data_IF_930351066985
#
_entry.id   IF_930351066985
#
_cell.length_a   1.000
_cell.length_b   1.000
_cell.length_c   1.000
_cell.angle_alpha   90.00
_cell.angle_beta   90.00
_cell.angle_gamma   90.00
#
_symmetry.space_group_name_H-M   'P 1'
#
loop_
_entity.id
_entity.type
_entity.pdbx_description
1 polymer ?
#
# COMPACT_ATOMS: atom_id res chain seq x y z
N UNK A 1 20.73 14.78 31.80
CA UNK A 1 20.07 15.19 32.75
C UNK A 1 19.45 14.15 33.59
N UNK A 2 18.18 13.77 32.49
CA UNK A 2 17.51 12.27 32.79
C UNK A 2 18.03 11.03 33.00
N UNK A 3 18.93 10.66 32.45
CA UNK A 3 19.61 9.53 32.54
C UNK A 3 20.56 9.89 34.33
N UNK A 4 21.03 11.04 34.20
CA UNK A 4 22.02 11.36 35.73
C UNK A 4 20.93 11.06 36.34
N UNK A 5 19.80 12.02 37.17
CA UNK A 5 19.12 12.16 37.48
C UNK A 5 18.46 10.38 38.32
N UNK A 6 18.17 9.38 37.08
CA UNK A 6 17.94 8.12 37.32
C UNK A 6 18.73 7.27 38.25
N UNK A 7 20.59 7.64 37.44
CA UNK A 7 21.46 6.87 37.86
C UNK A 7 22.20 7.17 39.32
N UNK A 8 22.78 9.16 39.46
CA UNK A 8 22.81 8.99 40.82
C UNK A 8 22.00 9.46 41.49
N UNK A 9 20.65 9.90 41.29
CA UNK A 9 20.15 10.95 42.42
C UNK A 9 19.15 10.11 42.43
N UNK A 10 18.81 8.70 42.40
CA UNK A 10 17.59 7.65 43.19
C UNK A 10 16.41 8.13 42.54
N UNK A 11 15.91 9.00 41.33
CA UNK A 11 14.93 9.18 40.62
C UNK A 11 14.41 7.65 40.16
N UNK A 12 13.36 7.35 40.36
CA UNK A 12 12.99 6.63 38.77
C UNK A 12 12.26 7.71 37.70
N UNK A 13 12.07 6.77 36.30
CA UNK A 13 11.87 7.63 35.25
C UNK A 13 10.36 7.96 35.28
N UNK A 14 9.61 7.51 36.01
CA UNK A 14 8.08 7.97 36.74
C UNK A 14 7.82 9.17 37.29
N UNK A 15 8.78 9.46 37.66
CA UNK A 15 9.41 11.17 38.70
C UNK A 15 9.53 11.72 37.59
N UNK A 16 9.87 12.01 36.70
CA UNK A 16 9.94 12.99 35.69
C UNK A 16 9.11 13.09 34.64
N UNK A 17 8.53 14.67 34.51
CA UNK A 17 7.70 14.80 33.90
C UNK A 17 8.26 16.06 32.63
N UNK A 18 8.19 15.73 31.56
CA UNK A 18 8.85 16.67 30.43
C UNK A 18 7.54 17.44 29.87
N UNK A 19 7.75 18.67 29.80
CA UNK A 19 6.49 20.09 29.67
C UNK A 19 7.00 20.75 28.77
N UNK A 20 5.87 20.47 27.64
CA UNK A 20 6.51 21.43 26.54
C UNK A 20 5.06 22.12 25.70
N UNK A 21 5.56 23.56 25.16
CA UNK A 21 4.83 24.48 25.33
C UNK A 21 3.93 24.28 23.89
N UNK A 22 5.06 23.79 23.02
CA UNK A 22 4.48 23.40 21.76
C UNK A 22 4.89 21.58 21.54
N UNK A 23 3.78 21.04 21.68
CA UNK A 23 4.57 19.28 21.85
C UNK A 23 4.77 18.72 20.45
N UNK A 24 4.18 19.54 19.44
CA UNK A 24 3.84 18.81 17.81
C UNK A 24 4.98 19.19 17.20
N UNK A 25 5.82 20.19 17.27
CA UNK A 25 7.06 20.06 16.46
C UNK A 25 8.39 19.57 16.96
N UNK A 26 8.25 18.44 18.48
CA UNK A 26 9.37 18.07 18.57
C UNK A 26 8.59 16.33 19.19
N UNK A 27 7.65 16.02 19.11
CA UNK A 27 7.14 14.22 19.92
C UNK A 27 7.83 13.20 19.37
N UNK A 28 8.14 13.88 17.37
CA UNK A 28 8.92 12.69 16.87
C UNK A 28 10.48 13.03 16.75
N UNK A 29 11.13 13.90 17.57
CA UNK A 29 12.61 14.28 17.84
C UNK A 29 12.62 13.23 19.27
N UNK A 30 11.72 13.79 20.29
CA UNK A 30 11.07 13.30 21.27
C UNK A 30 11.35 11.53 21.45
N UNK A 31 10.54 10.74 20.55
CA UNK A 31 10.49 9.59 20.75
C UNK A 31 11.46 8.96 20.18
N UNK A 32 12.34 9.36 19.32
CA UNK A 32 13.54 8.70 18.89
C UNK A 32 14.75 8.68 19.60
N UNK A 33 14.92 9.82 20.19
CA UNK A 33 15.87 10.37 21.34
C UNK A 33 15.70 9.52 22.37
N UNK A 34 14.39 9.28 22.85
CA UNK A 34 14.03 8.65 24.14
C UNK A 34 14.26 6.98 24.04
N UNK A 35 13.74 6.76 22.63
CA UNK A 35 13.99 5.59 22.54
C UNK A 35 15.89 4.68 21.96
N UNK A 36 16.35 6.04 21.33
CA UNK A 36 18.23 5.70 21.74
C UNK A 36 18.97 5.92 22.77
N UNK A 37 17.90 6.22 23.67
CA UNK A 37 18.81 6.49 25.12
C UNK A 37 18.36 5.57 26.36
N UNK A 38 17.28 4.59 25.53
CA UNK A 38 16.72 3.36 26.84
C UNK A 38 15.62 4.30 27.82
N UNK A 39 14.86 5.50 27.55
CA UNK A 39 14.33 6.33 28.43
C UNK A 39 12.79 5.27 28.18
N UNK A 40 12.10 4.67 29.04
CA UNK A 40 10.91 4.50 29.03
C UNK A 40 9.76 5.76 28.89
N UNK A 41 9.00 5.78 27.95
CA UNK A 41 8.02 7.25 28.02
C UNK A 41 7.02 7.06 27.89
N UNK A 42 5.92 7.73 28.40
CA UNK A 42 4.72 8.23 27.58
C UNK A 42 4.80 9.62 26.90
N UNK A 43 4.00 9.64 25.92
CA UNK A 43 3.65 10.97 24.93
C UNK A 43 2.28 11.48 24.91
N UNK A 44 1.42 12.39 25.66
CA UNK A 44 0.30 12.45 25.75
C UNK A 44 -0.17 13.26 24.45
N UNK A 45 -0.35 12.66 23.33
CA UNK A 45 -0.59 12.59 22.00
C UNK A 45 -1.80 11.58 21.30
N UNK A 46 -2.30 12.22 20.82
CA UNK A 46 -3.31 11.37 20.31
C UNK A 46 -2.63 11.05 18.44
N UNK A 47 -2.23 9.44 18.70
CA UNK A 47 -1.08 9.44 17.12
C UNK A 47 -2.48 9.20 15.99
N UNK A 48 -2.28 10.01 14.96
CA UNK A 48 -3.03 10.14 13.48
C UNK A 48 -2.90 8.37 12.79
N UNK A 49 -4.24 8.20 12.29
CA UNK A 49 -4.25 6.85 11.50
C UNK A 49 -4.05 7.40 10.20
N UNK A 50 -3.24 8.47 9.98
CA UNK A 50 -3.08 8.92 8.23
C UNK A 50 -2.34 7.61 7.44
N UNK A 51 -1.35 7.59 8.26
CA UNK A 51 -0.14 5.99 8.01
C UNK A 51 -0.16 5.07 8.08
N UNK A 52 -2.17 4.24 8.54
CA UNK A 52 -2.31 3.20 8.67
C UNK A 52 -2.57 2.35 7.56
N UNK A 53 -2.09 1.35 7.32
CA UNK A 53 -2.48 0.11 6.09
C UNK A 53 -3.58 0.29 5.70
N UNK A 54 -4.83 0.27 6.74
CA UNK A 54 -6.18 -0.30 6.23
C UNK A 54 -6.94 1.41 5.96
N UNK A 55 -6.04 2.81 6.37
CA UNK A 55 -6.88 3.89 5.68
C UNK A 55 -6.08 4.29 4.16
N UNK A 56 -4.70 4.14 4.28
CA UNK A 56 -4.44 4.03 2.62
C UNK A 56 -5.02 2.93 1.88
N UNK A 57 -5.35 2.64 2.28
CA UNK A 57 -5.70 1.12 1.13
C UNK A 57 -7.66 1.74 0.83
N UNK A 58 -7.77 2.09 1.68
CA UNK A 58 -9.50 2.81 1.11
C UNK A 58 -9.65 3.73 0.50
N UNK A 59 -8.39 4.98 0.93
CA UNK A 59 -7.73 5.84 0.43
C UNK A 59 -7.50 5.43 -0.74
N UNK A 60 -6.52 5.27 -0.79
CA UNK A 60 -6.02 4.33 -2.45
C UNK A 60 -6.96 3.79 -3.81
N UNK A 61 -7.72 2.86 -2.71
CA UNK A 61 -8.61 2.36 -3.81
C UNK A 61 -9.71 3.14 -4.15
N UNK A 62 -10.72 4.01 -3.35
CA UNK A 62 -10.94 5.57 -3.89
C UNK A 62 -10.72 5.99 -5.37
N UNK A 63 -9.53 6.60 -4.90
CA UNK A 63 -8.47 6.98 -6.14
C UNK A 63 -8.25 6.77 -7.41
N UNK A 64 -7.89 5.18 -7.24
CA UNK A 64 -8.28 4.14 -8.19
C UNK A 64 -9.44 4.30 -9.15
N UNK A 65 -10.57 4.68 -8.42
CA UNK A 65 -11.88 4.73 -9.23
C UNK A 65 -12.15 6.03 -9.83
N UNK A 66 -11.72 7.06 -8.87
CA UNK A 66 -11.90 8.65 -9.52
C UNK A 66 -11.27 8.62 -10.52
N UNK A 67 -9.50 8.78 -9.93
CA UNK A 67 -8.47 8.78 -11.22
C UNK A 67 -8.36 7.75 -12.16
N UNK A 68 -9.17 6.92 -12.65
CA UNK A 68 -9.28 5.94 -13.76
C UNK A 68 -7.92 5.27 -13.67
N UNK A 69 -7.62 4.14 -12.92
CA UNK A 69 -6.88 3.24 -12.65
C UNK A 69 -5.03 4.21 -13.08
N UNK A 70 -5.06 5.14 -12.68
CA UNK A 70 -3.56 5.91 -12.42
C UNK A 70 -2.95 4.77 -11.71
N UNK A 71 -1.46 4.66 -12.35
CA UNK A 71 -0.24 3.99 -11.59
C UNK A 71 -0.07 4.40 -9.82
N UNK A 72 0.14 5.47 -9.71
CA UNK A 72 0.16 5.82 -8.46
C UNK A 72 -0.73 5.49 -7.65
N UNK A 73 -2.00 5.50 -7.89
CA UNK A 73 -2.92 4.95 -6.91
C UNK A 73 -2.71 3.21 -6.76
N UNK A 74 -2.74 3.13 -7.99
CA UNK A 74 -2.90 1.54 -7.67
C UNK A 74 -1.97 0.85 -6.87
N UNK A 75 -0.72 1.60 -7.20
CA UNK A 75 0.74 0.98 -6.38
C UNK A 75 0.58 1.20 -5.12
N UNK A 76 -0.07 2.38 -4.79
CA UNK A 76 -0.11 2.77 -3.16
C UNK A 76 -0.78 1.76 -2.44
N UNK A 77 -2.45 1.35 -3.25
CA UNK A 77 -3.30 0.32 -2.53
C UNK A 77 -2.57 -1.19 -2.38
N UNK A 78 -1.67 -1.51 -3.31
CA UNK A 78 -0.88 -2.47 -3.81
C UNK A 78 0.03 -2.80 -2.81
N UNK A 79 0.79 -1.89 -2.04
CA UNK A 79 1.41 -1.51 -1.38
C UNK A 79 1.32 -1.48 0.01
N UNK A 80 -0.09 -1.79 0.55
CA UNK A 80 -0.71 -1.71 1.83
C UNK A 80 -0.92 -3.41 2.63
N UNK A 81 -0.43 -3.69 0.91
CA UNK A 81 0.13 -5.34 1.10
C UNK A 81 -1.75 -5.45 1.78
N UNK A 82 -3.21 -5.38 2.08
CA UNK A 82 -4.16 -6.06 1.69
C UNK A 82 -5.08 -6.47 0.73
N UNK A 83 -4.36 -6.33 -0.39
CA UNK A 83 -4.91 -6.72 -1.49
C UNK A 83 -4.56 -8.44 -1.71
N UNK A 84 -3.37 -8.79 -0.73
CA UNK A 84 -2.70 -10.45 -0.96
C UNK A 84 -4.01 -11.08 -0.74
N UNK A 85 -3.50 -12.58 -0.98
CA UNK A 85 -4.26 -13.93 -1.29
C UNK A 85 -3.81 -13.80 0.55
N UNK A 86 -4.46 -14.65 1.51
CA UNK A 86 -5.05 -14.70 2.78
C UNK A 86 -3.96 -16.05 2.80
N UNK A 87 -3.58 -16.73 1.84
CA UNK A 87 -2.89 -18.15 1.88
C UNK A 87 -1.47 -18.06 1.56
N UNK A 88 -0.86 -16.75 1.11
CA UNK A 88 0.00 -16.73 0.47
C UNK A 88 1.22 -16.18 1.58
N UNK A 89 2.42 -16.39 1.75
CA UNK A 89 3.45 -15.65 2.37
C UNK A 89 3.56 -14.69 1.96
N UNK A 90 3.43 -13.39 2.54
CA UNK A 90 3.31 -11.82 2.45
C UNK A 90 5.28 -11.10 1.50
N UNK A 91 6.10 -11.91 2.16
CA UNK A 91 7.53 -11.79 1.93
C UNK A 91 7.57 -11.97 0.45
N UNK A 92 7.05 -13.44 -0.14
CA UNK A 92 6.87 -13.92 -1.50
C UNK A 92 6.09 -13.15 -2.52
N UNK A 93 5.03 -12.73 -2.11
CA UNK A 93 4.07 -12.03 -2.54
C UNK A 93 4.41 -10.62 -2.70
N UNK A 94 5.61 -9.94 -1.92
CA UNK A 94 6.07 -8.34 -2.19
C UNK A 94 6.66 -8.90 -3.81
N UNK A 95 7.68 -9.67 -3.48
CA UNK A 95 8.59 -9.85 -4.72
C UNK A 95 7.79 -10.36 -5.96
N UNK A 96 6.76 -10.91 -5.85
CA UNK A 96 5.84 -10.89 -7.46
C UNK A 96 5.24 -9.43 -7.50
N UNK A 97 4.86 -8.85 -6.85
CA UNK A 97 3.90 -7.68 -6.95
C UNK A 97 5.55 -6.51 -7.64
N UNK A 98 6.38 -6.53 -6.77
CA UNK A 98 7.73 -5.71 -7.18
C UNK A 98 7.57 -5.94 -9.16
N UNK A 99 8.17 -7.06 -9.54
CA UNK A 99 8.05 -7.53 -10.61
C UNK A 99 7.12 -6.95 -11.58
N UNK A 100 5.72 -7.14 -10.92
CA UNK A 100 4.79 -6.79 -11.93
C UNK A 100 4.21 -5.46 -12.03
N UNK A 101 4.81 -4.24 -10.78
CA UNK A 101 5.18 -2.83 -10.95
C UNK A 101 5.81 -2.42 -12.02
N UNK A 102 7.09 -3.03 -11.75
CA UNK A 102 8.14 -3.19 -13.11
C UNK A 102 7.44 -3.56 -14.25
N UNK A 103 7.03 -4.26 -14.75
CA UNK A 103 6.15 -4.79 -15.75
C UNK A 103 5.36 -3.53 -16.43
N UNK A 104 4.37 -3.23 -15.33
CA UNK A 104 3.52 -2.06 -15.34
C UNK A 104 3.77 -0.75 -15.78
N UNK A 105 4.79 -0.36 -15.33
CA UNK A 105 6.21 0.84 -15.56
C UNK A 105 6.33 0.60 -16.96
N UNK A 106 7.61 -0.36 -17.46
CA UNK A 106 7.98 -0.73 -18.49
C UNK A 106 6.76 -0.62 -19.69
N UNK A 107 5.19 -0.58 -19.60
CA UNK A 107 4.62 -1.11 -20.17
C UNK A 107 3.32 0.14 -20.47
N UNK A 108 3.82 0.87 -19.70
CA UNK A 108 2.63 2.34 -19.77
C UNK A 108 1.42 2.04 -18.88
N UNK A 109 1.12 1.07 -18.30
CA UNK A 109 -0.40 0.21 -17.72
C UNK A 109 -1.05 1.14 -17.10
N UNK A 110 -2.18 1.79 -17.85
CA UNK A 110 -2.89 2.76 -16.82
C UNK A 110 -4.64 2.72 -17.20
N UNK A 111 -5.24 3.15 -16.83
CA UNK A 111 -6.87 3.51 -17.16
C UNK A 111 -7.07 1.75 -17.90
N UNK A 112 -7.81 2.62 -18.68
CA UNK A 112 -8.84 1.65 -19.25
C UNK A 112 -7.82 0.08 -19.89
N UNK A 113 -6.40 -0.20 -19.61
CA UNK A 113 -5.88 -0.91 -19.56
C UNK A 113 -6.23 -2.15 -18.58
N UNK A 114 -6.22 -1.40 -17.43
CA UNK A 114 -6.42 -2.47 -16.25
C UNK A 114 -8.07 -2.97 -16.59
N UNK A 115 -8.69 -1.81 -16.83
CA UNK A 115 -10.33 -2.36 -16.99
C UNK A 115 -10.66 -3.91 -18.26
N UNK A 116 -10.00 -3.29 -19.23
CA UNK A 116 -9.88 -4.44 -20.26
C UNK A 116 -9.72 -5.42 -20.22
N UNK A 117 -10.78 -6.49 -21.07
CA UNK A 117 -10.88 -8.45 -20.95
C UNK A 117 -9.93 -8.85 -21.40
N UNK A 118 -9.38 -7.86 -22.42
CA UNK A 118 -7.95 -8.54 -23.08
C UNK A 118 -6.39 -9.09 -22.11
N UNK A 119 -6.21 -10.35 -22.12
CA UNK A 119 -5.12 -10.32 -21.56
C UNK A 119 -4.00 -9.45 -22.11
N UNK A 120 -3.00 -9.34 -21.06
CA UNK A 120 -1.66 -8.55 -21.24
C UNK A 120 -0.49 -9.14 -21.34
N UNK A 121 -0.02 -8.86 -22.34
CA UNK A 121 1.29 -9.72 -23.08
C UNK A 121 2.75 -9.51 -22.48
N UNK A 122 3.45 -9.91 -22.02
CA UNK A 122 4.71 -9.76 -22.18
C UNK A 122 5.49 -10.11 -23.23
N UNK A 123 6.51 -9.36 -23.83
CA UNK A 123 7.87 -9.57 -24.52
C UNK A 123 8.72 -9.35 -23.74
N UNK A 124 9.91 -9.99 -24.23
CA UNK A 124 11.63 -9.62 -23.70
C UNK A 124 12.26 -8.85 -24.27
N UNK A 125 12.27 -9.14 -25.67
CA UNK A 125 12.69 -8.30 -26.27
C UNK A 125 11.95 -7.68 -27.35
N UNK A 126 11.87 -6.42 -28.37
CA UNK A 126 11.12 -6.24 -29.17
C UNK A 126 11.89 -5.64 -30.10
N UNK A 127 12.38 -6.64 -31.15
CA UNK A 127 13.17 -6.02 -32.46
C UNK A 127 12.43 -5.78 -33.68
N UNK A 128 12.68 -4.45 -34.10
CA UNK A 128 11.65 -3.79 -35.35
C UNK A 128 11.39 -4.56 -36.41
N UNK A 129 12.66 -5.98 -36.57
CA UNK A 129 12.69 -6.72 -37.84
C UNK A 129 11.98 -7.75 -37.47
N UNK A 130 12.29 -8.54 -36.38
CA UNK A 130 10.98 -9.63 -35.87
C UNK A 130 9.66 -9.34 -35.20
N UNK A 131 8.66 -8.94 -36.34
CA UNK A 131 7.53 -8.63 -36.29
C UNK A 131 6.69 -9.69 -35.50
N UNK A 132 7.23 -11.27 -35.24
CA UNK A 132 6.53 -12.91 -35.21
C UNK A 132 7.97 -13.45 -34.29
N UNK A 133 8.69 -13.34 -33.44
CA UNK A 133 9.55 -14.48 -33.18
C UNK A 133 8.26 -14.73 -32.60
N UNK A 134 8.81 -16.91 -32.06
CA UNK A 134 8.43 -17.36 -31.68
C UNK A 134 8.30 -17.10 -29.95
N UNK A 135 6.72 -16.88 -29.29
CA UNK A 135 6.69 -17.15 -27.88
C UNK A 135 7.64 -18.26 -27.45
N UNK A 136 8.55 -16.91 -26.36
CA UNK A 136 9.64 -19.13 -25.59
C UNK A 136 8.45 -19.22 -24.49
N UNK A 137 8.14 -20.63 -24.10
CA UNK A 137 8.30 -21.04 -23.07
C UNK A 137 7.94 -19.99 -21.64
N UNK A 138 9.34 -19.30 -21.36
CA UNK A 138 9.58 -18.52 -20.46
C UNK A 138 8.80 -16.96 -20.54
N UNK A 139 8.30 -17.01 -21.77
CA UNK A 139 7.53 -15.59 -22.10
C UNK A 139 5.91 -16.03 -21.69
N UNK A 140 5.27 -17.15 -22.13
CA UNK A 140 4.41 -17.68 -21.88
C UNK A 140 3.83 -17.42 -20.31
N UNK A 141 4.83 -17.93 -19.43
CA UNK A 141 4.98 -18.44 -17.46
C UNK A 141 5.02 -16.57 -17.74
N UNK A 142 5.75 -16.06 -17.69
CA UNK A 142 5.67 -14.31 -17.40
C UNK A 142 4.13 -14.04 -17.57
N UNK A 143 3.81 -14.11 -18.65
CA UNK A 143 2.28 -13.92 -19.61
C UNK A 143 1.36 -14.15 -18.06
N UNK A 144 1.36 -15.55 -17.96
CA UNK A 144 0.61 -16.23 -16.71
C UNK A 144 0.51 -15.82 -15.65
N UNK A 145 1.45 -15.08 -14.95
CA UNK A 145 2.35 -14.62 -14.09
C UNK A 145 1.62 -13.21 -13.33
N UNK A 146 1.68 -12.33 -14.63
CA UNK A 146 1.39 -11.22 -14.66
C UNK A 146 -0.14 -10.90 -14.51
N UNK A 147 -1.01 -11.59 -15.83
CA UNK A 147 -2.52 -11.99 -15.54
C UNK A 147 -3.02 -12.01 -14.39
N UNK A 148 -2.00 -13.39 -13.57
CA UNK A 148 -2.88 -13.73 -12.62
C UNK A 148 -2.50 -13.16 -11.35
N UNK A 149 -1.38 -11.60 -11.35
CA UNK A 149 -1.09 -10.76 -10.26
C UNK A 149 -1.97 -9.60 -10.60
N UNK A 150 -2.41 -9.07 -11.46
CA UNK A 150 -3.49 -8.24 -12.58
C UNK A 150 -4.66 -8.22 -11.48
N UNK A 151 -5.52 -9.80 -11.82
CA UNK A 151 -6.63 -10.03 -11.40
C UNK A 151 -7.08 -10.29 -9.68
N UNK A 152 -5.73 -10.05 -8.89
CA UNK A 152 -5.73 -10.10 -7.68
C UNK A 152 -6.06 -9.03 -7.29
N UNK A 153 -5.35 -7.41 -8.21
CA UNK A 153 -5.70 -6.45 -7.42
C UNK A 153 -7.21 -5.84 -8.05
N UNK A 154 -6.86 -6.34 -10.03
CA UNK A 154 -8.21 -5.81 -10.50
C UNK A 154 -9.48 -6.09 -10.18
N UNK A 155 -9.58 -7.77 -9.78
CA UNK A 155 -10.99 -8.08 -9.64
C UNK A 155 -11.75 -6.95 -8.13
N UNK A 156 -11.04 -7.21 -7.32
CA UNK A 156 -12.08 -6.48 -5.78
C UNK A 156 -11.94 -5.03 -5.88
N UNK A 157 -11.17 -4.16 -6.65
CA UNK A 157 -11.24 -2.86 -7.01
C UNK A 157 -12.47 -2.48 -8.02
N UNK A 158 -12.67 -3.29 -9.04
CA UNK A 158 -13.45 -3.46 -10.32
C UNK A 158 -14.56 -4.04 -9.77
N UNK A 159 -14.79 -5.19 -8.52
CA UNK A 159 -16.35 -5.05 -8.01
C UNK A 159 -16.55 -3.29 -7.13
N UNK A 160 -15.42 -3.07 -6.44
CA UNK A 160 -16.03 -2.05 -5.77
C UNK A 160 -16.53 -1.12 -6.45
N UNK A 161 -15.95 -0.96 -7.73
CA UNK A 161 -16.70 0.86 -8.77
C UNK A 161 -17.56 -0.05 -9.31
N UNK A 162 -18.03 -0.83 -9.46
CA UNK A 162 -19.48 -1.46 -10.04
C UNK A 162 -20.45 -1.15 -8.66
N UNK A 163 -20.27 -1.56 -7.59
CA UNK A 163 -21.34 -1.56 -6.74
C UNK A 163 -21.42 0.20 -6.49
N UNK A 164 -20.19 0.81 -6.22
CA UNK A 164 -20.25 2.26 -6.02
C UNK A 164 -20.60 3.30 -7.60
N UNK A 165 -20.96 2.74 -8.52
CA UNK A 165 -21.50 3.08 -9.72
C UNK A 165 -23.17 3.05 -9.99
N UNK A 166 -23.88 2.04 -8.59
CA UNK A 166 -24.88 1.68 -8.58
C UNK A 166 -25.34 2.14 -7.29
N UNK A 167 -24.89 2.91 -6.91
CA UNK A 167 -25.06 3.31 -5.42
C UNK A 167 -25.68 5.19 -5.42
N UNK A 168 -27.24 4.77 -5.46
CA UNK A 168 -27.98 6.26 -5.21
C UNK A 168 -27.70 6.55 -4.30
N UNK A 169 -27.39 5.98 -3.06
CA UNK A 169 -27.26 6.91 -1.50
C UNK A 169 -26.18 6.88 -0.81
N UNK A 170 -25.60 7.44 -0.04
CA UNK A 170 -24.30 7.55 0.86
C UNK A 170 -24.23 6.37 1.14
N UNK A 171 -25.52 5.38 2.25
CA UNK A 171 -25.57 4.15 2.49
C UNK A 171 -24.85 3.49 1.88
N UNK A 172 -25.48 3.32 0.63
CA UNK A 172 -25.01 2.10 -0.17
C UNK A 172 -23.39 2.05 -0.72
N UNK A 173 -22.89 3.50 -0.84
CA UNK A 173 -21.65 3.88 -0.90
C UNK A 173 -20.58 3.35 0.09
N UNK A 174 -20.88 3.55 1.04
CA UNK A 174 -20.49 2.74 2.72
C UNK A 174 -20.46 1.50 2.46
N UNK A 175 -21.82 0.66 2.41
CA UNK A 175 -21.72 -0.82 2.21
C UNK A 175 -21.01 -1.17 0.93
N UNK A 176 -20.69 -0.35 -0.60
CA UNK A 176 -19.79 -0.79 -1.34
C UNK A 176 -18.15 -0.71 -0.82
N UNK A 177 -18.01 -0.03 0.14
CA UNK A 177 -16.41 0.09 0.78
C UNK A 177 -16.29 -0.91 1.70
N UNK A 178 -17.14 -1.15 2.56
CA UNK A 178 -17.36 -2.26 3.59
C UNK A 178 -17.34 -3.95 3.19
N UNK A 179 -18.15 -3.87 1.81
CA UNK A 179 -17.60 -5.48 1.03
C UNK A 179 -16.38 -5.23 0.30
N UNK A 180 -16.01 -4.14 0.01
CA UNK A 180 -14.60 -4.25 -0.44
C UNK A 180 -13.39 -4.88 0.83
N UNK A 181 -13.46 -4.30 1.71
CA UNK A 181 -12.86 -5.30 3.16
C UNK A 181 -12.97 -6.08 3.37
N UNK A 182 -14.16 -6.95 3.01
CA UNK A 182 -14.36 -8.36 3.31
C UNK A 182 -13.83 -9.03 2.05
#
# INVERSE_FOLDING_TARGET
>A
EIRKLVADEKYRYRDIAVLLRNGESYYDVMRTLFTDYNIPHFIDEKRPMSHHPLVECIRSALEIISGNWRYDAVFRCVKTELLYPLDVRKEAMREEMDEFENYCLAYGVQGKRWTSEDPWMYRRYRSLDDKNGMITDSEREMEEKINRLRDVVRTPVIRMQKRLKRAGTVMQMCEAVYLFLE
#
